data_IF_057538149103
#
_entry.id   IF_057538149103
#
_cell.length_a   1.000
_cell.length_b   1.000
_cell.length_c   1.000
_cell.angle_alpha   90.00
_cell.angle_beta   90.00
_cell.angle_gamma   90.00
#
_symmetry.space_group_name_H-M   'P 1'
#
loop_
_entity.id
_entity.type
_entity.pdbx_description
1 polymer ?
#
# COMPACT_ATOMS: atom_id res chain seq x y z
N UNK A 1 5.25 -2.90 31.04
CA UNK A 1 4.47 -2.39 29.92
C UNK A 1 5.24 -1.73 29.26
N UNK A 2 4.81 -1.70 27.70
CA UNK A 2 6.11 -1.69 26.76
C UNK A 2 5.35 0.05 26.33
N UNK A 3 5.44 0.97 26.68
CA UNK A 3 4.95 2.61 26.59
C UNK A 3 4.83 2.90 24.85
N UNK A 4 3.48 2.84 24.74
CA UNK A 4 2.54 3.47 23.80
C UNK A 4 3.18 1.45 22.55
N UNK A 5 2.54 0.67 23.69
CA UNK A 5 2.05 -0.49 22.87
C UNK A 5 0.93 -0.56 21.88
N UNK A 6 -0.07 -0.13 22.52
CA UNK A 6 -1.61 0.25 21.63
C UNK A 6 -1.32 0.52 20.20
N UNK A 7 -0.54 1.75 20.09
CA UNK A 7 -0.18 2.28 18.89
C UNK A 7 0.55 1.95 18.44
N UNK A 8 1.90 1.11 18.46
CA UNK A 8 2.36 0.48 17.52
C UNK A 8 1.95 -1.02 16.92
N UNK A 9 1.27 -1.58 17.76
CA UNK A 9 0.33 -2.81 17.37
C UNK A 9 -0.85 -1.71 16.19
N UNK A 10 -1.39 -1.09 16.68
CA UNK A 10 -2.50 -0.32 15.70
C UNK A 10 -1.94 -0.08 14.43
N UNK A 11 -0.82 0.74 14.54
CA UNK A 11 0.28 1.36 12.76
C UNK A 11 0.85 -0.57 12.35
N UNK A 12 0.92 -1.30 12.92
CA UNK A 12 1.04 -2.44 12.49
C UNK A 12 0.18 -3.25 11.81
N UNK A 13 -0.57 -3.36 12.35
CA UNK A 13 -2.04 -3.76 11.87
C UNK A 13 -2.71 -3.19 10.65
N UNK A 14 -2.25 -1.62 10.40
CA UNK A 14 -2.80 -0.97 9.52
C UNK A 14 -1.94 -1.08 8.43
N UNK A 15 -0.36 -1.11 8.56
CA UNK A 15 0.81 -1.73 7.60
C UNK A 15 0.25 -2.98 6.94
N UNK A 16 -0.18 -4.09 7.45
CA UNK A 16 -0.39 -5.73 7.12
C UNK A 16 -1.62 -5.31 6.08
N UNK A 17 -2.12 -4.43 6.57
CA UNK A 17 -3.95 -4.36 6.12
C UNK A 17 -3.61 -4.04 4.72
N UNK A 18 -2.38 -3.00 4.35
CA UNK A 18 -2.38 -2.50 3.49
C UNK A 18 -1.31 -3.32 2.33
N UNK A 19 -0.65 -4.06 3.10
CA UNK A 19 0.12 -5.02 2.78
C UNK A 19 -0.25 -6.66 1.66
N UNK A 20 -2.01 -6.51 2.50
CA UNK A 20 -2.60 -7.65 2.15
C UNK A 20 -3.52 -7.53 1.21
N UNK A 21 -3.64 -5.58 1.13
CA UNK A 21 -4.14 -5.22 0.07
C UNK A 21 -3.56 -5.16 -1.43
N UNK A 22 -2.22 -5.17 -1.73
CA UNK A 22 -1.34 -4.99 -2.72
C UNK A 22 -0.75 -6.43 -3.05
N UNK A 23 -0.82 -7.39 -2.20
CA UNK A 23 -0.40 -9.07 -2.38
C UNK A 23 -2.04 -9.28 -3.05
N UNK A 24 -2.83 -8.61 -2.51
CA UNK A 24 -4.39 -9.63 -3.20
C UNK A 24 -4.34 -8.73 -4.15
N UNK A 25 -4.52 -7.94 -4.99
CA UNK A 25 -4.50 -7.29 -5.88
C UNK A 25 -3.92 -7.84 -6.83
N UNK A 26 -2.22 -7.80 -7.24
CA UNK A 26 -1.47 -8.26 -7.74
C UNK A 26 -1.37 -9.46 -8.01
N UNK A 27 -1.53 -10.53 -7.20
CA UNK A 27 -2.15 -11.54 -7.31
C UNK A 27 -2.69 -12.55 -8.13
N UNK A 28 -4.42 -11.38 -8.18
CA UNK A 28 -5.38 -11.86 -8.62
C UNK A 28 -5.30 -11.73 -10.03
N UNK A 29 -3.98 -10.06 -10.31
CA UNK A 29 -4.41 -9.58 -11.61
C UNK A 29 -3.33 -10.57 -12.73
N UNK A 30 -2.49 -10.82 -12.09
CA UNK A 30 -1.29 -11.83 -12.40
C UNK A 30 -2.30 -13.12 -13.11
N UNK A 31 -2.97 -13.95 -11.69
CA UNK A 31 -3.72 -15.20 -12.20
C UNK A 31 -4.98 -14.77 -13.35
N UNK A 32 -5.48 -13.84 -13.13
CA UNK A 32 -6.58 -13.51 -14.30
C UNK A 32 -6.42 -12.85 -15.35
N UNK A 33 -4.63 -12.61 -15.40
CA UNK A 33 -3.97 -12.27 -16.93
C UNK A 33 -3.74 -13.54 -17.87
N UNK A 34 -3.82 -14.82 -16.98
CA UNK A 34 -3.67 -16.51 -17.71
C UNK A 34 -4.69 -16.48 -17.86
N UNK A 35 -6.28 -16.57 -17.33
CA UNK A 35 -7.40 -16.51 -18.02
C UNK A 35 -7.80 -16.65 -19.37
N UNK A 36 -7.79 -17.56 -20.43
CA UNK A 36 -7.92 -17.40 -21.45
C UNK A 36 -7.10 -18.30 -22.42
N UNK A 37 -5.83 -18.27 -22.24
CA UNK A 37 -4.33 -19.17 -22.64
C UNK A 37 -3.95 -18.12 -23.32
N UNK A 38 -4.24 -16.56 -23.32
CA UNK A 38 -3.67 -15.97 -24.12
C UNK A 38 -2.33 -15.47 -22.92
N UNK A 39 -1.15 -15.49 -23.15
CA UNK A 39 0.41 -14.83 -22.77
C UNK A 39 -0.14 -13.43 -22.49
N UNK A 40 -0.25 -12.61 -21.57
CA UNK A 40 -0.15 -10.91 -21.82
C UNK A 40 1.54 -10.89 -21.75
N UNK A 41 1.74 -9.61 -22.50
CA UNK A 41 2.86 -9.01 -22.35
C UNK A 41 3.64 -8.65 -21.07
N UNK A 42 4.82 -9.35 -20.72
CA UNK A 42 5.64 -9.33 -19.89
C UNK A 42 5.72 -8.15 -18.86
N UNK A 43 5.68 -6.43 -19.76
CA UNK A 43 5.44 -5.39 -19.36
C UNK A 43 4.42 -5.14 -18.70
N UNK A 44 3.01 -5.39 -18.74
CA UNK A 44 2.17 -5.47 -18.42
C UNK A 44 2.20 -6.19 -16.91
N UNK A 45 2.75 -6.93 -16.97
CA UNK A 45 2.54 -8.21 -15.61
C UNK A 45 4.18 -7.23 -14.71
N UNK A 46 4.96 -7.07 -15.19
CA UNK A 46 6.18 -6.16 -14.25
C UNK A 46 5.40 -4.73 -13.81
N UNK A 47 4.50 -4.00 -14.91
CA UNK A 47 4.09 -2.86 -14.16
C UNK A 47 2.97 -2.98 -13.14
N UNK A 48 2.28 -4.22 -13.10
CA UNK A 48 1.03 -4.52 -12.29
C UNK A 48 1.94 -4.78 -10.65
N UNK A 49 3.39 -5.89 -10.80
CA UNK A 49 3.99 -6.01 -10.32
C UNK A 49 4.88 -5.00 -9.41
N UNK A 50 5.21 -3.85 -10.17
CA UNK A 50 6.01 -2.48 -9.48
C UNK A 50 4.98 -1.56 -9.10
N UNK A 51 3.88 -2.00 -9.27
CA UNK A 51 3.25 -1.06 -8.43
C UNK A 51 2.39 -1.55 -7.14
N UNK A 52 2.06 -2.63 -7.06
CA UNK A 52 1.91 -3.39 -5.59
C UNK A 52 2.92 -3.19 -5.12
N UNK A 53 4.13 -3.45 -5.45
CA UNK A 53 5.31 -3.22 -4.56
C UNK A 53 5.42 -1.47 -3.93
N UNK A 54 5.12 -0.98 -4.72
CA UNK A 54 5.19 0.73 -4.67
C UNK A 54 4.12 0.80 -3.41
N UNK A 55 3.01 0.54 -3.44
CA UNK A 55 1.99 0.32 -2.42
C UNK A 55 3.02 -0.01 -1.35
N UNK A 56 3.30 -1.20 -1.20
CA UNK A 56 4.05 -1.26 0.16
C UNK A 56 5.36 -0.53 0.65
N UNK A 57 5.85 0.07 -0.15
CA UNK A 57 6.55 0.47 -0.21
C UNK A 57 6.32 1.93 0.52
N UNK A 58 5.27 2.38 0.52
CA UNK A 58 4.55 3.57 0.64
C UNK A 58 4.02 3.35 1.81
N UNK A 59 3.02 2.66 1.86
CA UNK A 59 3.03 2.21 3.23
C UNK A 59 3.81 1.99 4.27
N UNK A 60 4.98 1.11 4.20
CA UNK A 60 6.47 0.96 5.04
C UNK A 60 6.49 2.59 5.32
N UNK A 61 7.11 3.34 4.71
CA UNK A 61 7.15 4.66 4.54
C UNK A 61 6.46 5.42 5.77
N UNK A 62 5.06 4.94 5.19
CA UNK A 62 3.94 5.80 6.39
C UNK A 62 4.35 5.49 7.86
N UNK A 63 4.29 4.11 7.76
CA UNK A 63 4.61 2.99 8.91
C UNK A 63 5.63 3.63 10.02
N UNK A 64 6.82 4.15 9.54
CA UNK A 64 7.76 4.50 9.72
C UNK A 64 8.12 5.88 9.97
N UNK A 65 7.42 6.78 9.52
CA UNK A 65 7.28 7.71 10.01
C UNK A 65 6.52 7.98 11.14
N UNK A 66 5.32 7.35 11.04
CA UNK A 66 4.29 7.20 12.53
C UNK A 66 4.74 7.19 13.22
N UNK A 67 5.55 5.76 13.36
CA UNK A 67 6.64 5.39 14.70
C UNK A 67 7.23 6.37 15.02
N UNK A 68 8.32 7.06 14.09
CA UNK A 68 9.11 8.20 15.24
C UNK A 68 8.23 9.09 15.47
N UNK A 69 7.10 9.95 15.36
CA UNK A 69 5.72 10.54 15.61
C UNK A 69 5.79 9.93 16.99
N UNK A 70 5.42 9.16 17.31
CA UNK A 70 4.95 8.44 18.73
C UNK A 70 6.03 8.26 19.82
N UNK A 71 7.37 8.31 19.61
CA UNK A 71 8.56 8.50 20.42
C UNK A 71 8.75 9.54 20.76
N UNK A 72 8.64 10.79 19.86
CA UNK A 72 8.69 12.13 20.06
C UNK A 72 7.99 12.79 21.26
N UNK A 73 7.06 12.16 21.46
CA UNK A 73 6.00 12.88 22.48
C UNK A 73 5.67 14.19 21.88
N UNK A 74 5.69 14.56 20.91
CA UNK A 74 4.57 15.98 20.78
C UNK A 74 3.35 15.59 20.77
N UNK A 75 2.45 16.36 21.99
CA UNK A 75 1.11 16.93 22.14
C UNK A 75 0.95 18.10 21.01
N UNK A 76 0.72 17.65 20.07
CA UNK A 76 0.95 18.68 19.02
C UNK A 76 -0.80 17.91 18.34
N UNK A 77 -1.42 19.23 18.50
CA UNK A 77 -3.03 19.05 17.51
C UNK A 77 -3.24 19.83 15.99
N UNK A 78 -1.17 19.46 15.61
CA UNK A 78 -0.89 19.60 14.46
C UNK A 78 -0.40 18.81 13.83
N UNK A 79 -1.46 17.63 14.08
CA UNK A 79 -0.94 15.92 13.45
C UNK A 79 -1.33 15.74 12.27
N UNK A 80 -3.09 16.65 11.94
CA UNK A 80 -4.24 15.64 11.39
C UNK A 80 -3.17 16.00 9.60
N UNK A 81 -2.92 17.41 9.34
CA UNK A 81 -2.57 17.69 8.03
C UNK A 81 -1.48 16.86 7.65
N UNK A 82 -0.25 16.20 7.99
CA UNK A 82 0.51 14.85 7.72
C UNK A 82 0.43 13.97 7.31
N UNK A 83 -0.99 13.50 8.43
CA UNK A 83 -1.68 12.07 8.75
C UNK A 83 -2.41 11.66 7.47
N UNK A 84 -3.28 13.12 6.84
CA UNK A 84 -4.19 12.99 5.81
C UNK A 84 -3.34 12.54 4.88
N UNK A 85 -1.82 13.98 4.42
CA UNK A 85 -1.46 13.60 3.33
C UNK A 85 -1.04 12.28 2.81
N UNK A 86 -0.42 11.37 4.14
CA UNK A 86 0.47 10.16 4.18
C UNK A 86 -1.15 9.03 3.20
N UNK A 87 -2.11 9.23 3.76
CA UNK A 87 -3.23 8.55 3.46
C UNK A 87 -3.48 8.85 1.84
N UNK A 88 -3.64 10.13 1.68
CA UNK A 88 -4.28 10.51 0.35
C UNK A 88 -3.36 9.98 -0.80
N UNK A 89 -1.96 10.44 -0.26
CA UNK A 89 -0.53 9.32 -1.50
C UNK A 89 -1.40 7.94 -1.10
N UNK A 90 -1.35 6.89 -0.03
CA UNK A 90 -1.66 5.34 -0.07
C UNK A 90 -3.04 5.64 -1.29
N UNK A 91 -3.73 6.32 -1.13
CA UNK A 91 -5.21 5.98 -1.81
C UNK A 91 -4.72 6.20 -3.36
N UNK A 92 -4.17 7.35 -3.40
CA UNK A 92 -4.20 7.70 -5.05
C UNK A 92 -3.03 6.26 -5.55
N UNK A 93 -1.96 6.10 -4.53
CA UNK A 93 -1.06 4.79 -4.84
C UNK A 93 -2.39 3.53 -5.45
N UNK A 94 -3.09 3.30 -4.61
CA UNK A 94 -3.80 1.90 -4.33
C UNK A 94 -4.77 2.30 -5.88
N UNK A 95 -5.02 3.63 -5.99
CA UNK A 95 -6.17 3.81 -7.51
C UNK A 95 -5.31 3.44 -8.57
N UNK A 96 -3.90 4.22 -8.64
CA UNK A 96 -2.73 4.03 -9.48
C UNK A 96 -2.86 1.85 -9.96
N UNK A 97 -2.57 1.48 -8.84
CA UNK A 97 -2.67 0.04 -8.61
C UNK A 97 -3.94 -0.67 -9.60
N UNK A 98 -4.72 -0.49 -9.28
CA UNK A 98 -6.44 -0.97 -9.51
C UNK A 98 -6.57 -0.15 -11.06
N UNK A 99 -6.39 0.86 -11.29
CA UNK A 99 -6.34 1.21 -13.11
C UNK A 99 -5.22 0.56 -14.07
N UNK A 100 -4.36 0.28 -13.34
CA UNK A 100 -2.87 -0.91 -14.20
C UNK A 100 -3.34 -2.26 -13.99
N UNK A 101 -4.21 -2.81 -12.62
CA UNK A 101 -4.68 -3.70 -12.83
C UNK A 101 -5.91 -4.04 -13.69
N UNK A 102 -7.10 -2.86 -14.30
CA UNK A 102 -7.95 -3.07 -15.38
C UNK A 102 -7.37 -2.78 -16.57
N UNK A 103 -6.80 -2.24 -16.99
CA UNK A 103 -5.55 -2.29 -17.90
C UNK A 103 -5.06 -3.09 -18.76
N UNK A 104 -4.44 -3.90 -17.32
CA UNK A 104 -3.82 -5.26 -17.55
C UNK A 104 -4.36 -6.20 -18.49
N UNK A 105 -5.96 -6.36 -17.62
CA UNK A 105 -6.82 -7.43 -18.09
C UNK A 105 -7.45 -7.17 -19.56
N UNK A 106 -7.20 -5.75 -20.00
CA UNK A 106 -8.07 -5.17 -21.63
C UNK A 106 -6.86 -5.69 -22.37
N UNK A 107 -5.53 -5.17 -22.13
CA UNK A 107 -4.34 -5.95 -22.94
C UNK A 107 -4.28 -7.24 -23.09
#
# INVERSE_FOLDING_TARGET
MIRNFKDHANNERTFLAWVRTATTIVGFGLAAGRIGGAVPPLWTELALFASGFLLVVVAFGRMVWLRRRIERSETLDDGGLAADIFLFVLVAVLMGVLALFGWHLAT
#
